data_IF_566254569780
#
_entry.id   IF_566254569780
#
_cell.length_a   1.000
_cell.length_b   1.000
_cell.length_c   1.000
_cell.angle_alpha   90.00
_cell.angle_beta   90.00
_cell.angle_gamma   90.00
#
_symmetry.space_group_name_H-M   'P 1'
#
loop_
_entity.id
_entity.type
_entity.pdbx_description
1 polymer ?
#
# COMPACT_ATOMS: atom_id res chain seq x y z
N UNK A 1 6.18 -22.64 -3.53
CA UNK A 1 4.92 -22.28 -4.19
C UNK A 1 4.11 -22.11 -3.14
N UNK A 2 3.85 -23.57 -2.25
CA UNK A 2 2.69 -23.81 -1.57
C UNK A 2 2.96 -22.33 0.21
N UNK A 3 3.76 -22.31 0.43
CA UNK A 3 4.35 -21.04 1.47
C UNK A 3 4.12 -19.73 0.69
N UNK A 4 4.26 -19.52 -0.51
CA UNK A 4 4.08 -18.14 -1.16
C UNK A 4 2.45 -18.32 -1.41
N UNK A 5 1.93 -19.09 -1.95
CA UNK A 5 0.67 -18.85 -1.75
C UNK A 5 -0.35 -18.64 -0.37
N UNK A 6 0.23 -19.44 0.49
CA UNK A 6 0.19 -19.05 2.44
C UNK A 6 0.13 -18.16 2.60
N UNK A 7 1.31 -17.46 2.45
CA UNK A 7 1.76 -15.77 2.66
C UNK A 7 0.98 -15.02 2.30
N UNK A 8 0.36 -14.81 1.14
CA UNK A 8 -0.47 -13.74 0.19
C UNK A 8 -2.04 -14.06 1.17
N UNK A 9 -2.39 -15.45 1.48
CA UNK A 9 -3.31 -15.23 2.17
C UNK A 9 -3.39 -14.80 3.60
N UNK A 10 -2.32 -14.75 3.88
CA UNK A 10 -1.64 -14.16 5.10
C UNK A 10 -2.05 -12.79 5.59
N UNK A 11 -1.53 -12.14 4.10
CA UNK A 11 -1.37 -10.69 4.06
C UNK A 11 -2.50 -10.28 4.06
N UNK A 12 -3.92 -10.87 3.18
CA UNK A 12 -5.04 -10.44 2.91
C UNK A 12 -5.49 -11.02 4.33
N UNK A 13 -5.31 -11.41 5.31
CA UNK A 13 -6.03 -11.83 6.63
C UNK A 13 -5.55 -10.74 7.48
N UNK A 14 -3.72 -10.14 7.39
CA UNK A 14 -3.70 -9.03 7.73
C UNK A 14 -4.41 -7.58 7.62
N UNK A 15 -4.47 -7.50 6.00
CA UNK A 15 -4.81 -6.37 5.38
C UNK A 15 -6.36 -6.22 6.43
N UNK A 16 -7.12 -6.86 6.24
CA UNK A 16 -8.58 -7.45 6.51
C UNK A 16 -8.43 -7.16 8.38
N UNK A 17 -7.32 -7.06 8.95
CA UNK A 17 -7.26 -6.57 10.74
C UNK A 17 -6.67 -5.33 10.82
N UNK A 18 -6.40 -4.50 9.86
CA UNK A 18 -5.77 -3.04 9.99
C UNK A 18 -7.36 -2.48 9.86
N UNK A 19 -7.99 -1.41 10.70
CA UNK A 19 -9.38 -0.89 10.57
C UNK A 19 -9.11 0.19 9.28
N UNK A 20 -7.90 0.76 9.02
CA UNK A 20 -8.34 1.61 7.99
C UNK A 20 -8.01 0.96 6.37
N UNK A 21 -7.49 -0.06 6.14
CA UNK A 21 -7.07 -0.84 5.65
C UNK A 21 -8.81 -1.40 5.17
N UNK A 22 -9.45 -1.91 6.48
CA UNK A 22 -10.81 -2.54 6.22
C UNK A 22 -11.85 -1.36 5.46
N UNK A 23 -11.78 -0.34 5.96
CA UNK A 23 -12.29 0.68 5.65
C UNK A 23 -12.54 0.84 4.44
N UNK A 24 -10.92 1.40 3.66
CA UNK A 24 -10.68 1.37 2.36
C UNK A 24 -10.92 0.45 1.23
N UNK A 25 -11.51 -0.63 1.89
CA UNK A 25 -11.53 -2.01 1.43
C UNK A 25 -10.40 -3.15 0.26
N UNK A 26 -8.96 -2.35 1.23
CA UNK A 26 -8.06 -3.16 0.09
C UNK A 26 -7.77 -4.67 0.64
N UNK A 27 -7.56 -4.81 -0.73
CA UNK A 27 -7.25 -6.01 -1.07
C UNK A 27 -5.87 -6.72 -1.74
N UNK A 28 -5.50 -7.86 -1.16
CA UNK A 28 -4.10 -8.20 -1.73
C UNK A 28 -3.78 -8.95 -2.62
N UNK A 29 -3.67 -8.96 -3.86
CA UNK A 29 -3.45 -9.81 -4.77
C UNK A 29 -1.58 -9.92 -5.23
N UNK A 30 -1.96 -11.26 -6.08
CA UNK A 30 -1.03 -11.38 -6.12
C UNK A 30 -0.45 -11.81 -7.51
N UNK A 31 0.60 -10.95 -8.38
CA UNK A 31 0.50 -11.30 -10.00
C UNK A 31 1.81 -11.70 -10.15
N UNK A 32 2.37 -12.63 -10.38
CA UNK A 32 3.96 -13.29 -10.86
C UNK A 32 4.38 -13.51 -9.08
N UNK A 33 5.24 -13.05 -9.09
CA UNK A 33 6.06 -12.86 -8.18
C UNK A 33 5.95 -11.89 -6.70
N UNK A 34 5.36 -10.71 -7.59
CA UNK A 34 4.86 -9.40 -7.12
C UNK A 34 3.15 -9.45 -5.86
N UNK A 35 3.84 -8.75 -4.90
CA UNK A 35 2.49 -8.76 -4.24
C UNK A 35 1.80 -7.29 -4.45
N UNK A 36 0.68 -7.03 -5.32
CA UNK A 36 -0.06 -5.98 -5.20
C UNK A 36 -1.37 -5.78 -4.73
N UNK A 37 -1.49 -4.54 -3.95
CA UNK A 37 -2.59 -3.83 -3.65
C UNK A 37 -3.56 -3.39 -4.69
N UNK A 38 -5.12 -3.70 -3.75
CA UNK A 38 -5.96 -3.34 -4.97
C UNK A 38 -7.17 -2.04 -4.22
N UNK A 39 -7.11 -1.08 -4.09
CA UNK A 39 -8.36 -0.39 -3.63
C UNK A 39 -9.39 -0.43 -4.61
N UNK A 40 -10.45 -0.76 -4.26
CA UNK A 40 -11.93 -1.00 -5.18
C UNK A 40 -12.47 0.62 -5.31
N UNK A 41 -12.81 1.23 -6.06
CA UNK A 41 -13.45 2.67 -5.79
C UNK A 41 -14.56 2.29 -5.27
N UNK A 42 -15.16 3.26 -4.49
CA UNK A 42 -16.36 3.71 -3.52
C UNK A 42 -16.97 5.08 -3.31
N UNK A 43 -17.96 5.66 -3.40
CA UNK A 43 -17.88 6.88 -3.38
C UNK A 43 -17.46 7.95 -1.84
N UNK A 44 -17.17 7.39 -1.08
CA UNK A 44 -16.89 7.73 0.32
C UNK A 44 -15.04 8.25 0.30
N UNK A 45 -14.52 7.43 -1.26
CA UNK A 45 -13.43 8.37 -1.15
C UNK A 45 -12.99 9.31 -1.93
N UNK A 46 -14.10 10.19 -2.65
CA UNK A 46 -14.52 11.19 -3.42
C UNK A 46 -14.20 12.48 -2.35
N UNK A 47 -13.41 13.09 -3.01
CA UNK A 47 -12.64 14.14 -1.87
C UNK A 47 -13.40 15.46 -2.63
N UNK A 48 -13.38 15.53 -4.09
CA UNK A 48 -14.39 16.88 -4.53
C UNK A 48 -15.00 16.00 -5.59
N UNK A 49 -16.49 16.10 -5.27
CA UNK A 49 -17.45 15.95 -5.87
C UNK A 49 -17.35 16.65 -7.30
N UNK A 50 -17.37 17.69 -7.57
CA UNK A 50 -16.69 18.45 -8.60
C UNK A 50 -15.99 18.04 -10.32
N UNK A 51 -15.19 17.15 -9.46
CA UNK A 51 -13.79 16.79 -10.18
C UNK A 51 -14.31 15.63 -10.08
N UNK A 52 -14.63 14.47 -9.68
CA UNK A 52 -14.84 13.08 -8.78
C UNK A 52 -13.45 12.81 -8.52
N UNK A 53 -12.58 12.88 -8.14
CA UNK A 53 -11.27 12.77 -8.02
C UNK A 53 -11.33 11.67 -6.23
N UNK A 54 -10.20 10.87 -6.46
CA UNK A 54 -10.12 10.25 -5.04
C UNK A 54 -9.40 11.18 -4.20
N UNK A 55 -9.89 11.39 -2.80
CA UNK A 55 -9.67 11.76 -1.98
C UNK A 55 -7.59 11.94 -1.52
N UNK A 56 -6.96 12.98 -1.54
CA UNK A 56 -5.45 12.71 -1.61
C UNK A 56 -5.21 12.02 -0.53
N UNK A 57 -5.76 12.08 0.81
CA UNK A 57 -5.84 11.33 2.02
C UNK A 57 -6.16 9.80 1.68
N UNK A 58 -6.72 9.07 0.84
CA UNK A 58 -6.80 7.66 0.90
C UNK A 58 -5.77 7.31 0.01
N UNK A 59 -5.20 8.58 -1.57
CA UNK A 59 -4.15 7.78 -2.37
C UNK A 59 -2.58 7.34 -0.60
N UNK A 60 -2.66 8.43 -0.21
CA UNK A 60 -1.66 8.36 0.83
C UNK A 60 -1.62 7.45 2.03
N UNK A 61 -2.89 7.19 2.51
CA UNK A 61 -3.21 5.95 2.78
C UNK A 61 -2.79 4.38 2.44
N UNK A 62 -3.04 4.34 1.06
CA UNK A 62 -2.93 3.14 0.45
C UNK A 62 -1.15 3.01 0.31
N UNK A 63 -0.53 4.14 -0.43
CA UNK A 63 1.11 4.11 -0.31
C UNK A 63 1.83 3.77 1.37
N UNK A 64 0.80 3.97 1.77
CA UNK A 64 1.84 3.93 3.42
C UNK A 64 1.23 2.42 3.81
N UNK A 65 0.00 1.68 3.35
CA UNK A 65 -0.62 0.73 3.69
C UNK A 65 0.24 -0.50 2.74
N UNK A 66 0.30 -0.24 1.61
CA UNK A 66 1.13 -0.86 0.29
C UNK A 66 2.56 -1.10 1.10
N UNK A 67 3.18 -0.35 1.62
CA UNK A 67 4.32 -0.38 2.09
C UNK A 67 5.01 -1.16 3.74
N UNK A 68 3.75 -1.14 4.55
CA UNK A 68 3.89 -1.64 5.78
C UNK A 68 3.59 -3.35 5.35
N UNK A 69 2.64 -3.63 4.09
CA UNK A 69 1.95 -4.84 3.51
C UNK A 69 3.34 -5.42 3.64
N UNK A 70 3.84 -5.06 2.32
CA UNK A 70 5.15 -5.56 1.53
C UNK A 70 6.32 -5.93 2.85
N UNK A 71 6.37 -4.95 3.93
CA UNK A 71 7.41 -4.72 4.89
C UNK A 71 7.40 -5.94 5.68
N UNK A 72 6.05 -6.83 5.98
CA UNK A 72 5.65 -8.20 6.90
C UNK A 72 5.79 -8.53 6.17
N UNK A 73 5.48 -8.61 4.57
CA UNK A 73 5.83 -10.10 3.59
C UNK A 73 7.58 -10.48 3.74
N UNK A 74 8.13 -9.14 3.29
CA UNK A 74 9.57 -9.44 2.75
C UNK A 74 10.74 -9.47 4.52
N UNK A 75 9.81 -8.99 5.29
CA UNK A 75 10.72 -9.40 6.74
C UNK A 75 9.87 -10.38 8.02
N UNK A 76 10.83 -11.14 8.64
CA UNK A 76 9.76 -12.20 9.79
C UNK A 76 9.66 -10.73 11.00
N UNK A 77 8.89 -9.95 10.69
CA UNK A 77 8.59 -9.07 12.10
C UNK A 77 7.38 -9.35 12.51
N UNK A 78 7.14 -9.90 13.65
CA UNK A 78 5.83 -10.53 13.99
C UNK A 78 5.03 -8.99 14.42
N UNK A 79 5.48 -7.75 14.81
CA UNK A 79 4.28 -6.40 14.76
C UNK A 79 4.49 -5.48 13.58
N UNK A 80 3.24 -5.11 13.58
CA UNK A 80 3.33 -3.63 12.55
C UNK A 80 4.12 -2.57 12.30
N UNK A 81 4.71 -2.27 11.18
CA UNK A 81 6.11 -1.61 11.20
C UNK A 81 5.03 -0.33 11.59
N UNK A 82 6.14 0.69 12.21
CA UNK A 82 5.58 1.94 12.64
C UNK A 82 6.05 2.96 11.38
N UNK A 83 5.44 3.95 11.36
CA UNK A 83 6.01 4.64 9.97
C UNK A 83 6.46 5.95 11.13
N UNK A 84 7.77 6.00 10.39
CA UNK A 84 8.45 7.26 11.03
C UNK A 84 8.30 8.34 10.39
N UNK A 85 8.66 8.45 8.93
CA UNK A 85 8.10 9.44 7.68
C UNK A 85 7.38 8.84 6.56
N UNK A 86 6.81 9.50 5.74
CA UNK A 86 6.49 9.47 4.70
C UNK A 86 6.29 10.56 3.61
N UNK A 87 6.99 10.60 2.57
CA UNK A 87 6.63 11.23 1.89
C UNK A 87 6.48 11.32 0.52
N UNK A 88 5.25 12.28 -0.27
CA UNK A 88 4.15 11.51 -0.99
C UNK A 88 4.56 12.77 -2.39
N UNK A 89 4.51 12.18 -3.49
CA UNK A 89 4.31 12.91 -4.72
C UNK A 89 2.90 12.46 -5.40
N UNK A 90 2.25 13.59 -5.69
CA UNK A 90 1.15 13.13 -6.56
C UNK A 90 0.95 13.68 -7.82
N UNK A 91 1.24 12.90 -8.70
CA UNK A 91 1.63 12.95 -9.78
C UNK A 91 0.64 12.89 -10.87
N UNK A 92 -1.12 12.66 -10.58
CA UNK A 92 -2.23 12.45 -11.56
C UNK A 92 -3.72 12.62 -10.76
N UNK A 93 -4.46 13.21 -10.82
CA UNK A 93 -5.62 13.10 -10.35
C UNK A 93 -5.91 11.23 -10.14
N UNK A 94 -6.61 10.75 -9.08
CA UNK A 94 -7.17 9.70 -8.91
C UNK A 94 -8.72 9.47 -9.62
N UNK A 95 -8.91 8.57 -10.61
CA UNK A 95 -10.20 9.24 -11.43
C UNK A 95 -10.92 7.92 -10.13
N UNK A 96 -12.49 7.92 -10.82
CA UNK A 96 -13.22 7.15 -9.39
C UNK A 96 -12.84 5.56 -10.21
N UNK A 97 -12.10 5.05 -10.05
CA UNK A 97 -11.13 3.38 -10.71
C UNK A 97 -10.84 2.95 -9.65
N UNK A 98 -10.56 1.76 -9.84
CA UNK A 98 -9.13 0.67 -9.25
C UNK A 98 -8.02 1.61 -8.98
N UNK A 99 -7.57 1.46 -7.95
CA UNK A 99 -6.33 2.05 -7.69
C UNK A 99 -5.42 0.50 -7.09
N UNK A 100 -4.42 0.40 -7.57
CA UNK A 100 -2.99 -0.85 -7.89
C UNK A 100 -2.06 0.04 -6.99
N UNK A 101 -1.51 -0.96 -6.13
CA UNK A 101 -0.42 -0.34 -5.58
C UNK A 101 0.89 -1.91 -5.93
N UNK A 102 2.00 -0.91 -5.44
CA UNK A 102 2.78 -1.78 -5.12
C UNK A 102 4.11 -1.61 -4.61
N UNK A 103 4.89 -2.05 -4.21
CA UNK A 103 6.10 -1.45 -2.78
C UNK A 103 7.43 -2.28 -2.56
N UNK A 104 8.49 -1.34 -3.18
CA UNK A 104 9.67 -1.87 -3.12
C UNK A 104 11.01 -1.34 -1.57
N UNK A 105 10.93 -2.14 -0.97
CA UNK A 105 11.98 -2.25 0.08
C UNK A 105 13.57 -2.01 -0.57
N UNK A 106 13.50 -0.81 -0.48
CA UNK A 106 15.01 -0.22 -1.00
C UNK A 106 16.24 -0.47 -0.06
N UNK A 107 15.95 -0.30 1.41
CA UNK A 107 17.14 -0.70 2.54
C UNK A 107 16.18 -1.39 3.51
N UNK A 108 16.97 -2.15 3.95
CA UNK A 108 16.65 -3.07 5.48
C UNK A 108 17.83 -3.43 6.11
N UNK A 109 17.44 -2.34 7.39
CA UNK A 109 18.12 -2.32 8.21
C UNK A 109 17.71 -3.56 9.50
N UNK A 110 18.84 -3.25 10.89
CA UNK A 110 17.95 -4.08 11.99
C UNK A 110 16.60 -3.41 12.21
N UNK A 111 16.72 -2.06 12.39
CA UNK A 111 15.65 -1.29 12.80
C UNK A 111 14.79 -0.70 12.50
N UNK A 112 15.28 -0.14 11.06
CA UNK A 112 14.58 0.82 10.19
C UNK A 112 14.70 0.35 8.91
N UNK A 113 13.73 0.41 8.08
CA UNK A 113 13.41 0.00 6.36
C UNK A 113 13.50 1.06 6.01
N UNK A 114 13.61 1.25 4.49
CA UNK A 114 13.04 2.67 3.61
C UNK A 114 12.60 1.49 2.49
N UNK A 115 11.32 1.86 2.53
CA UNK A 115 10.21 1.08 1.46
C UNK A 115 9.96 2.83 0.30
N UNK A 116 9.66 2.76 -0.92
CA UNK A 116 9.54 2.92 -2.34
C UNK A 116 7.61 2.27 -2.45
N UNK A 117 7.19 3.07 -2.55
CA UNK A 117 5.83 2.76 -3.32
C UNK A 117 4.79 3.66 -4.55
N UNK A 118 4.28 2.83 -5.13
CA UNK A 118 3.78 3.49 -6.31
C UNK A 118 2.46 2.78 -6.90
N UNK A 119 1.16 3.72 -6.90
CA UNK A 119 0.21 3.49 -7.30
C UNK A 119 0.12 4.03 -8.44
N UNK A 120 -1.30 3.18 -9.38
CA UNK A 120 -1.95 3.33 -10.88
C UNK A 120 -2.88 3.06 -11.02
N UNK A 121 -3.68 3.04 -12.00
CA UNK A 121 -5.13 2.93 -12.03
C UNK A 121 -5.10 1.94 -14.06
N UNK A 122 -4.83 2.71 -14.56
CA UNK A 122 -5.34 1.85 -16.09
C UNK A 122 -3.76 1.28 -16.55
N UNK A 123 -2.89 1.96 -16.11
CA UNK A 123 -1.89 1.78 -16.64
C UNK A 123 -0.37 1.75 -15.58
N UNK A 124 0.59 0.68 -15.28
CA UNK A 124 1.43 1.35 -14.49
C UNK A 124 2.60 1.84 -14.89
N UNK A 125 2.46 2.39 -16.37
CA UNK A 125 3.75 3.24 -16.21
C UNK A 125 3.56 4.69 -16.20
N UNK A 126 1.81 4.75 -16.16
CA UNK A 126 1.34 6.28 -15.58
C UNK A 126 0.81 5.98 -14.23
N UNK A 127 1.85 6.04 -13.45
CA UNK A 127 1.39 6.70 -11.79
C UNK A 127 0.77 7.51 -11.41
N UNK A 128 0.04 7.75 -10.44
CA UNK A 128 -1.11 8.92 -9.84
C UNK A 128 -0.05 8.84 -9.02
N UNK A 129 0.27 8.08 -8.02
CA UNK A 129 1.35 9.16 -6.63
C UNK A 129 2.52 8.03 -6.57
N UNK A 130 3.58 8.36 -6.28
CA UNK A 130 4.60 7.54 -5.56
C UNK A 130 5.01 8.41 -4.09
N UNK A 131 5.49 7.40 -3.15
CA UNK A 131 6.04 7.78 -1.90
C UNK A 131 7.48 6.57 -1.54
N UNK A 132 8.08 7.71 -0.70
CA UNK A 132 8.63 6.79 0.09
C UNK A 132 8.81 7.17 1.54
N UNK A 133 9.07 6.11 2.23
CA UNK A 133 8.90 6.36 3.83
C UNK A 133 10.43 5.50 4.51
N UNK A 134 10.42 5.65 5.84
CA UNK A 134 10.93 5.30 7.10
C UNK A 134 10.09 4.37 7.60
N UNK A 135 10.59 3.10 8.11
CA UNK A 135 10.35 2.07 8.69
C UNK A 135 10.39 1.84 10.30
N UNK A 136 10.05 2.00 11.07
CA UNK A 136 10.53 0.68 12.34
C UNK A 136 10.23 -0.23 12.24
N UNK A 137 11.08 -1.30 12.14
CA UNK A 137 10.82 -2.70 12.01
C UNK A 137 10.59 -3.21 13.37
N UNK A 138 11.03 -2.92 14.23
CA UNK A 138 10.92 -3.92 16.07
C UNK A 138 10.96 -2.49 16.87
N UNK A 139 9.33 -2.51 17.03
CA UNK A 139 8.82 -1.38 18.36
C UNK A 139 9.71 -2.12 19.58
N UNK A 140 10.48 -1.41 20.14
CA UNK A 140 11.33 -1.91 21.75
C UNK A 140 9.78 -1.72 22.48
#
# INVERSE_FOLDING_TARGET
>A
QLREEGRADDMQALAEHIPYARFLGVRVDRKSDEMITVMPFKDSLVGNTNLPAIHGGAIGALLELTSVLQLLLDTSCEKLPKTVDFSIDYLRSGRPLETYGRAIVTRQGRRVANVRAELWQDDPSKLIAQGHGHFLLAPV
#
